data_IF_433845721107
#
_entry.id   IF_433845721107
#
_cell.length_a   1.000
_cell.length_b   1.000
_cell.length_c   1.000
_cell.angle_alpha   90.00
_cell.angle_beta   90.00
_cell.angle_gamma   90.00
#
_symmetry.space_group_name_H-M   'P 1'
#
loop_
_entity.id
_entity.type
_entity.pdbx_description
1 polymer ?
#
# COMPACT_ATOMS: atom_id res chain seq x y z
N UNK A 1 -8.76 3.63 -3.72
CA UNK A 1 -7.84 2.85 -5.45
C UNK A 1 -6.72 3.81 -5.01
N UNK A 2 -5.57 3.32 -3.99
CA UNK A 2 -4.00 3.85 -4.41
C UNK A 2 -3.24 3.22 -5.09
N UNK A 3 -2.36 4.30 -5.37
CA UNK A 3 -0.92 4.78 -6.51
C UNK A 3 -0.20 3.50 -5.35
N UNK A 4 0.46 2.42 -6.30
CA UNK A 4 1.57 2.01 -5.99
C UNK A 4 2.73 2.36 -5.32
N UNK A 5 3.07 3.42 -6.35
CA UNK A 5 4.26 4.76 -6.10
C UNK A 5 3.73 5.94 -7.43
N UNK A 6 4.19 6.79 -6.83
CA UNK A 6 3.86 7.87 -7.32
C UNK A 6 5.21 9.15 -6.91
N UNK A 7 5.08 9.73 -7.73
CA UNK A 7 6.11 11.10 -7.30
C UNK A 7 5.34 12.23 -6.61
N UNK A 8 5.98 12.67 -5.66
CA UNK A 8 5.36 14.26 -5.50
C UNK A 8 6.12 14.85 -4.65
N UNK A 9 6.31 15.95 -4.49
CA UNK A 9 7.13 16.81 -3.68
C UNK A 9 8.85 16.45 -4.15
N UNK A 10 9.23 16.04 -4.90
CA UNK A 10 10.45 15.52 -5.18
C UNK A 10 11.11 13.95 -4.58
N UNK A 11 9.91 13.72 -4.24
CA UNK A 11 10.17 11.95 -2.99
C UNK A 11 9.05 10.88 -4.23
N UNK A 12 9.93 9.47 -3.92
CA UNK A 12 8.65 8.59 -4.09
C UNK A 12 7.50 8.60 -2.80
N UNK A 13 6.58 8.33 -3.64
CA UNK A 13 5.26 7.68 -2.37
C UNK A 13 4.44 7.21 -2.54
N UNK A 14 3.65 6.08 -1.65
CA UNK A 14 2.91 5.37 -2.04
C UNK A 14 2.71 4.22 -1.05
N UNK A 15 1.71 3.33 -1.43
CA UNK A 15 1.87 1.80 -0.55
C UNK A 15 2.96 1.00 -0.89
N UNK A 16 3.42 0.96 -2.17
CA UNK A 16 4.68 0.37 -2.33
C UNK A 16 6.03 0.78 -2.20
N UNK A 17 6.22 2.03 -1.41
CA UNK A 17 7.45 2.84 -1.35
C UNK A 17 7.46 2.34 0.10
N UNK A 18 8.50 1.20 0.60
CA UNK A 18 9.38 1.18 1.61
C UNK A 18 10.14 2.45 2.46
N UNK A 19 10.19 2.73 3.62
CA UNK A 19 10.94 3.43 4.04
C UNK A 19 11.29 3.29 5.58
N UNK A 20 11.56 4.50 5.76
CA UNK A 20 11.98 4.45 7.57
C UNK A 20 10.75 5.79 7.76
N UNK A 21 10.54 5.62 9.04
CA UNK A 21 9.60 6.30 10.30
C UNK A 21 10.55 7.92 9.80
N UNK A 22 10.38 8.78 9.60
CA UNK A 22 11.03 10.52 9.51
C UNK A 22 11.16 10.77 10.90
N UNK A 23 10.94 9.87 11.68
CA UNK A 23 11.35 10.55 13.02
C UNK A 23 12.75 10.51 13.18
N UNK A 24 13.40 11.40 13.90
CA UNK A 24 15.22 11.32 14.22
C UNK A 24 15.69 10.00 14.91
N UNK A 25 15.03 9.67 16.25
CA UNK A 25 15.11 8.98 16.87
C UNK A 25 14.57 7.19 16.69
N UNK A 26 13.50 7.10 15.30
CA UNK A 26 13.06 6.03 15.30
C UNK A 26 13.60 4.89 14.10
N UNK A 27 13.84 3.98 14.05
CA UNK A 27 14.11 3.13 12.90
C UNK A 27 13.32 1.94 12.43
N UNK A 28 11.95 2.37 13.24
CA UNK A 28 10.59 1.57 12.23
C UNK A 28 10.57 1.46 10.57
N UNK A 29 10.52 0.38 10.23
CA UNK A 29 9.79 -0.06 8.75
C UNK A 29 8.51 0.36 8.29
N UNK A 30 8.42 1.47 7.76
CA UNK A 30 7.00 1.54 7.11
C UNK A 30 6.59 1.51 5.90
N UNK A 31 5.33 2.44 5.10
CA UNK A 31 5.37 2.58 3.43
C UNK A 31 5.30 3.77 3.66
N UNK A 32 5.65 4.67 2.66
CA UNK A 32 5.16 6.04 2.15
C UNK A 32 3.86 6.30 1.67
N UNK A 33 3.00 5.73 2.71
CA UNK A 33 1.16 5.56 1.95
C UNK A 33 0.63 6.64 3.28
N UNK A 34 -0.93 6.60 2.51
CA UNK A 34 -1.68 7.74 3.58
C UNK A 34 -2.01 7.29 5.32
N UNK A 35 -1.83 6.07 5.21
CA UNK A 35 -1.48 5.61 6.58
C UNK A 35 -0.64 6.14 7.59
N UNK A 36 0.39 6.39 6.79
CA UNK A 36 1.56 6.48 7.57
C UNK A 36 2.13 8.31 7.26
N UNK A 37 0.86 9.09 6.82
CA UNK A 37 1.40 10.44 6.36
C UNK A 37 0.76 11.13 7.56
N UNK A 38 1.80 12.25 7.94
CA UNK A 38 1.38 12.88 9.34
C UNK A 38 -0.12 13.36 9.05
N UNK A 39 -1.05 13.95 9.42
CA UNK A 39 -2.64 14.21 9.27
C UNK A 39 -3.02 13.74 8.52
N UNK A 40 -2.80 12.57 7.67
CA UNK A 40 -3.65 11.53 6.73
C UNK A 40 -3.31 11.76 5.19
N UNK A 41 -3.20 13.15 5.10
CA UNK A 41 -2.54 13.26 3.04
C UNK A 41 -1.15 13.76 3.09
N UNK A 42 -0.36 13.44 2.47
CA UNK A 42 0.98 13.94 1.96
C UNK A 42 1.10 15.16 1.97
N UNK A 43 0.13 15.69 1.53
CA UNK A 43 -0.35 17.21 0.77
C UNK A 43 -0.13 18.29 1.96
N UNK A 44 -0.70 17.66 3.18
CA UNK A 44 -0.88 18.58 4.30
C UNK A 44 0.09 18.47 5.42
N UNK A 45 0.35 19.31 6.62
CA UNK A 45 1.17 19.71 7.13
C UNK A 45 2.55 19.47 6.88
N UNK A 46 3.37 18.46 7.26
CA UNK A 46 4.28 18.35 7.09
C UNK A 46 4.94 17.63 5.52
N UNK A 47 4.31 16.79 4.90
CA UNK A 47 4.26 16.00 4.15
C UNK A 47 5.19 14.75 4.49
N UNK A 48 5.36 14.77 5.69
CA UNK A 48 6.40 13.12 5.77
C UNK A 48 5.77 11.96 6.82
N UNK A 49 6.36 11.23 6.77
CA UNK A 49 5.85 9.46 6.92
C UNK A 49 6.08 8.89 8.73
N UNK A 50 5.63 8.90 9.01
CA UNK A 50 5.50 8.74 10.21
C UNK A 50 4.57 7.15 10.68
N UNK A 51 5.15 6.20 11.67
CA UNK A 51 5.01 5.12 12.42
C UNK A 51 3.49 5.62 13.25
N UNK A 52 3.05 4.63 13.45
CA UNK A 52 1.66 4.68 13.98
C UNK A 52 2.14 5.31 15.79
N UNK A 53 3.05 4.92 16.14
CA UNK A 53 3.57 5.21 17.46
C UNK A 53 3.90 7.07 17.55
N UNK A 54 4.14 7.52 16.64
CA UNK A 54 4.36 8.54 15.99
C UNK A 54 3.37 9.38 16.00
N UNK A 55 2.46 8.48 15.11
CA UNK A 55 1.20 9.62 14.79
C UNK A 55 -0.01 9.31 16.16
N UNK A 56 -0.06 8.70 16.73
CA UNK A 56 -1.28 8.06 18.41
C UNK A 56 -1.74 9.23 18.94
N UNK A 57 -0.35 10.38 19.75
CA UNK A 57 -0.29 10.92 20.75
C UNK A 57 -0.35 12.19 20.32
N UNK A 58 -0.70 12.99 18.61
CA UNK A 58 -1.38 14.33 18.34
C UNK A 58 -2.47 13.78 17.81
N UNK A 59 -3.12 15.06 17.69
CA UNK A 59 -4.46 15.23 16.71
C UNK A 59 -4.40 16.29 15.96
N UNK A 60 -4.54 16.42 14.61
CA UNK A 60 -4.92 17.58 13.90
C UNK A 60 -5.89 18.39 14.29
N UNK A 61 -7.08 19.37 13.55
CA UNK A 61 -8.23 19.47 13.74
C UNK A 61 -9.48 18.34 13.09
N UNK A 62 -8.67 18.04 12.05
CA UNK A 62 -9.44 17.02 11.41
C UNK A 62 -9.56 15.51 12.61
N UNK A 63 -9.12 15.29 13.39
CA UNK A 63 -8.80 14.21 14.28
C UNK A 63 -7.80 13.15 13.95
N UNK A 64 -7.06 13.92 12.75
CA UNK A 64 -6.45 12.93 11.98
C UNK A 64 -4.88 13.27 12.91
N UNK A 65 -3.86 11.54 13.13
CA UNK A 65 -2.66 11.68 13.89
C UNK A 65 -1.81 12.63 12.96
N UNK A 66 -1.07 13.01 13.82
CA UNK A 66 0.20 14.14 13.55
C UNK A 66 1.45 13.42 14.17
N UNK A 67 2.33 14.69 13.82
CA UNK A 67 3.54 14.47 14.62
C UNK A 67 3.81 15.31 15.27
N UNK A 68 4.84 15.63 16.31
CA UNK A 68 5.27 15.91 17.45
C UNK A 68 5.35 17.84 17.15
N UNK A 69 5.94 17.90 16.04
CA UNK A 69 6.51 19.39 15.27
C UNK A 69 5.27 19.92 14.79
N UNK A 70 4.53 19.37 14.05
CA UNK A 70 3.01 20.14 13.42
C UNK A 70 2.18 20.41 14.35
N UNK A 71 1.87 19.07 15.57
CA UNK A 71 1.10 19.23 16.64
C UNK A 71 1.98 20.47 17.69
N UNK A 72 3.15 20.98 17.26
CA UNK A 72 3.69 22.21 18.39
C UNK A 72 4.05 23.65 17.41
N UNK A 73 3.42 23.52 15.96
CA UNK A 73 3.84 24.44 15.00
C UNK A 73 5.30 24.48 14.88
N UNK A 74 6.07 23.96 15.23
CA UNK A 74 7.49 23.59 15.24
C UNK A 74 7.91 23.58 13.63
N UNK A 75 8.94 23.79 12.83
CA UNK A 75 9.47 23.33 11.50
C UNK A 75 9.48 22.18 11.63
N UNK A 76 9.15 21.18 10.49
CA UNK A 76 9.51 19.97 9.94
C UNK A 76 10.48 19.08 10.50
N UNK A 77 10.96 17.83 10.37
CA UNK A 77 12.18 17.33 10.39
C UNK A 77 12.90 17.29 9.26
N UNK A 78 13.73 16.58 9.26
CA UNK A 78 14.46 16.39 7.84
C UNK A 78 14.15 15.27 7.37
N UNK A 79 13.70 15.33 6.18
CA UNK A 79 13.25 13.47 5.58
C UNK A 79 14.53 12.64 5.89
N UNK A 80 13.91 11.34 5.93
CA UNK A 80 15.27 10.53 5.99
C UNK A 80 15.42 9.57 4.73
N UNK A 81 16.34 9.67 3.87
CA UNK A 81 17.16 9.02 3.01
C UNK A 81 16.24 7.70 2.43
N UNK A 82 16.04 7.58 1.00
CA UNK A 82 15.28 6.20 0.47
C UNK A 82 16.17 5.03 1.49
N UNK A 83 15.75 3.73 1.94
CA UNK A 83 15.60 2.68 2.17
C UNK A 83 16.70 2.15 1.29
N UNK A 84 17.83 1.55 1.45
CA UNK A 84 18.59 0.89 0.01
C UNK A 84 18.20 -0.34 -0.83
N UNK A 85 16.98 -0.91 -0.31
CA UNK A 85 15.76 -1.67 -0.68
C UNK A 85 15.19 -1.55 -1.72
N UNK A 86 14.48 -0.42 -2.00
CA UNK A 86 13.82 1.09 -2.52
C UNK A 86 15.10 1.33 -3.91
N UNK A 87 15.97 1.77 -3.51
CA UNK A 87 17.24 2.31 -4.44
C UNK A 87 17.31 0.94 -5.52
N UNK A 88 18.08 -0.20 -4.57
CA UNK A 88 18.13 -1.18 -5.23
C UNK A 88 17.35 -1.55 -6.46
N UNK A 89 16.07 -1.40 -5.70
CA UNK A 89 14.31 -1.86 -7.19
C UNK A 89 14.82 -0.89 -7.86
N UNK A 90 15.00 0.15 -7.91
CA UNK A 90 14.65 1.61 -8.54
C UNK A 90 16.10 1.11 -9.66
N UNK A 91 17.23 0.84 -9.12
CA UNK A 91 18.18 0.73 -10.11
C UNK A 91 18.34 -0.05 -10.93
N UNK A 92 17.26 -1.10 -10.50
CA UNK A 92 17.78 -2.41 -11.61
C UNK A 92 16.21 -3.73 -12.47
N UNK A 93 15.10 -2.84 -11.70
CA UNK A 93 14.04 -3.09 -12.17
C UNK A 93 13.70 -2.56 -13.48
N UNK A 94 12.64 -3.72 -14.39
CA UNK A 94 12.54 -2.93 -15.72
C UNK A 94 11.67 -2.17 -15.64
N UNK A 95 10.42 -1.75 -14.95
CA UNK A 95 9.68 -1.16 -14.96
C UNK A 95 10.48 0.32 -14.82
N UNK A 96 11.58 0.16 -14.39
CA UNK A 96 12.32 2.18 -13.93
C UNK A 96 13.41 2.31 -15.05
N UNK A 97 13.61 1.40 -16.02
CA UNK A 97 14.21 1.29 -16.74
C UNK A 97 13.96 2.83 -17.47
N UNK A 98 13.20 3.52 -17.85
CA UNK A 98 12.89 5.09 -18.39
C UNK A 98 13.03 5.88 -17.76
N UNK A 99 12.55 5.76 -16.76
CA UNK A 99 12.70 6.60 -15.52
C UNK A 99 14.57 6.96 -15.12
N UNK A 100 15.35 5.72 -15.39
CA UNK A 100 16.92 5.72 -15.39
C UNK A 100 17.09 6.55 -16.33
N UNK A 101 16.81 6.10 -17.68
CA UNK A 101 17.63 6.80 -18.96
C UNK A 101 17.60 8.42 -18.99
N UNK A 102 16.33 9.33 -17.84
CA UNK A 102 16.18 10.20 -18.29
C UNK A 102 16.40 11.28 -16.83
N UNK A 103 17.20 10.13 -15.64
CA UNK A 103 17.98 10.32 -14.85
C UNK A 103 19.33 10.07 -14.31
N UNK A 104 20.07 10.15 -15.38
CA UNK A 104 21.52 9.64 -15.47
C UNK A 104 22.50 9.76 -14.30
N UNK A 105 22.46 11.53 -13.67
CA UNK A 105 22.93 11.70 -12.32
C UNK A 105 22.75 10.94 -11.35
N UNK A 106 21.21 10.84 -11.11
CA UNK A 106 20.91 9.63 -9.86
C UNK A 106 21.34 8.62 -9.66
N UNK A 107 21.28 8.17 -11.18
CA UNK A 107 21.46 6.60 -11.49
C UNK A 107 23.20 6.50 -11.02
N UNK A 108 23.89 7.29 -11.58
CA UNK A 108 25.58 7.66 -11.02
C UNK A 108 25.63 7.50 -9.36
N UNK A 109 25.30 8.28 -8.99
CA UNK A 109 25.19 8.91 -7.57
C UNK A 109 24.80 7.71 -6.52
N UNK A 110 23.97 6.71 -7.38
CA UNK A 110 23.36 5.47 -6.24
C UNK A 110 23.89 4.76 -6.63
N UNK A 111 24.78 3.94 -8.23
CA UNK A 111 25.44 2.99 -7.96
C UNK A 111 26.63 3.15 -7.24
N UNK A 112 27.07 4.32 -7.11
CA UNK A 112 28.47 4.62 -6.78
C UNK A 112 28.32 4.21 -4.89
N UNK A 113 27.51 4.21 -4.37
CA UNK A 113 27.35 3.91 -2.91
C UNK A 113 26.24 2.44 -2.69
N UNK A 114 26.11 1.93 -3.54
CA UNK A 114 25.42 0.46 -3.21
C UNK A 114 26.71 -0.70 -2.93
N UNK A 115 26.80 -1.03 -2.00
CA UNK A 115 27.42 -2.23 -1.49
C UNK A 115 27.01 -3.50 -2.33
N UNK A 116 28.27 -4.08 -3.01
CA UNK A 116 27.51 -5.49 -3.94
C UNK A 116 26.40 -6.03 -3.87
N UNK A 117 25.96 -6.61 -5.04
CA UNK A 117 24.35 -6.93 -5.42
C UNK A 117 24.57 -8.30 -4.13
N UNK A 118 23.68 -7.88 -3.22
CA UNK A 118 23.30 -9.01 -2.39
C UNK A 118 22.58 -10.52 -3.05
N UNK A 119 23.40 -11.21 -3.46
CA UNK A 119 22.75 -12.37 -4.10
C UNK A 119 21.77 -13.06 -3.37
N UNK A 120 21.05 -12.80 -2.30
CA UNK A 120 20.15 -13.61 -1.68
C UNK A 120 18.59 -12.89 -1.42
N UNK A 121 18.50 -11.59 -2.46
CA UNK A 121 16.80 -11.52 -1.92
C UNK A 121 16.33 -11.97 -2.93
N UNK A 122 15.71 -13.07 -1.87
CA UNK A 122 14.55 -14.33 -2.56
C UNK A 122 13.54 -13.84 -3.55
N UNK A 123 14.27 -14.29 -4.74
CA UNK A 123 12.59 -13.69 -5.56
C UNK A 123 11.68 -14.84 -5.31
N UNK A 124 10.39 -14.07 -4.98
CA UNK A 124 9.05 -14.05 -4.92
C UNK A 124 8.99 -14.57 -6.64
N UNK A 125 9.11 -16.34 -6.63
CA UNK A 125 8.76 -16.61 -7.58
C UNK A 125 6.79 -15.93 -7.44
N UNK A 126 6.18 -15.66 -8.70
CA UNK A 126 4.66 -15.70 -8.31
C UNK A 126 4.13 -17.15 -8.44
N UNK A 127 3.75 -17.53 -7.40
CA UNK A 127 3.40 -18.87 -7.56
C UNK A 127 2.80 -18.90 -8.69
N UNK A 128 3.06 -19.68 -9.42
CA UNK A 128 2.16 -20.54 -10.82
C UNK A 128 1.00 -20.78 -10.19
N UNK A 129 -0.24 -20.18 -10.46
CA UNK A 129 -1.42 -20.98 -9.94
C UNK A 129 -0.60 -22.23 -11.38
N UNK A 130 -0.80 -23.08 -10.62
CA UNK A 130 -0.90 -24.83 -11.29
C UNK A 130 -2.35 -25.05 -11.53
N UNK A 131 -2.89 -24.34 -12.67
CA UNK A 131 -4.14 -25.34 -12.57
C UNK A 131 -3.83 -26.70 -12.87
N UNK A 132 -3.74 -27.64 -12.39
CA UNK A 132 -3.57 -29.03 -12.69
C UNK A 132 -4.14 -29.61 -13.53
N UNK A 133 -3.87 -29.96 -14.94
CA UNK A 133 -4.85 -30.71 -15.72
C UNK A 133 -4.49 -31.88 -15.73
N UNK A 134 -5.45 -32.71 -14.83
CA UNK A 134 -5.83 -33.79 -14.32
C UNK A 134 -6.02 -34.59 -15.64
N UNK A 135 -5.31 -34.79 -16.57
CA UNK A 135 -5.74 -36.21 -17.43
C UNK A 135 -5.98 -37.18 -16.61
N UNK A 136 -7.31 -37.44 -16.50
CA UNK A 136 -7.66 -38.56 -15.72
C UNK A 136 -8.29 -39.32 -17.16
N UNK A 137 -7.79 -40.10 -17.87
CA UNK A 137 -8.18 -41.42 -18.92
C UNK A 137 -9.43 -42.03 -17.78
N UNK A 138 -10.57 -42.11 -18.27
CA UNK A 138 -11.32 -43.28 -17.55
C UNK A 138 -11.91 -43.83 -18.45
N UNK A 139 -11.88 -44.88 -18.54
CA UNK A 139 -12.20 -46.17 -19.48
C UNK A 139 -14.40 -46.34 -18.80
N UNK A 140 -14.42 -46.47 -19.97
CA UNK A 140 -16.08 -47.48 -20.69
C UNK A 140 -16.10 -48.19 -19.52
N UNK A 141 -17.39 -48.02 -18.77
CA UNK A 141 -18.17 -49.30 -18.51
C UNK A 141 -19.80 -48.50 -18.19
N UNK A 142 -20.66 -49.51 -18.84
CA UNK A 142 -21.91 -49.19 -19.25
C UNK A 142 -22.56 -50.07 -17.84
N UNK A 143 -23.31 -49.14 -17.37
CA UNK A 143 -24.64 -49.88 -16.36
C UNK A 143 -26.05 -48.78 -16.18
N UNK A 144 -26.90 -49.18 -16.81
CA UNK A 144 -28.35 -48.54 -17.02
C UNK A 144 -29.07 -48.57 -15.87
N UNK A 145 -29.99 -47.41 -15.57
CA UNK A 145 -31.23 -47.72 -14.53
C UNK A 145 -31.44 -46.50 -13.67
N UNK A 146 -32.55 -45.98 -13.49
CA UNK A 146 -33.48 -45.54 -12.58
C UNK A 146 -33.43 -44.39 -12.38
N UNK A 147 -34.72 -43.42 -12.44
CA UNK A 147 -35.06 -41.91 -12.31
C UNK A 147 -35.54 -42.62 -10.45
N UNK A 148 -35.64 -41.41 -9.98
CA UNK A 148 -36.44 -41.15 -8.74
C UNK A 148 -35.97 -39.33 -8.39
N UNK A 149 -37.02 -38.79 -8.33
CA UNK A 149 -37.38 -37.11 -8.09
C UNK A 149 -37.18 -37.38 -6.98
N UNK A 150 -36.76 -36.00 -6.47
CA UNK A 150 -36.81 -35.42 -4.74
C UNK A 150 -37.09 -33.81 -4.71
N UNK A 151 -37.84 -33.40 -5.04
CA UNK A 151 -37.76 -31.37 -4.77
C UNK A 151 -37.74 -31.46 -3.21
N UNK A 152 -38.03 -29.77 -3.27
CA UNK A 152 -36.95 -28.85 -2.29
C UNK A 152 -37.13 -28.58 -1.28
N UNK A 153 -36.34 -27.75 -0.42
CA UNK A 153 -36.62 -26.36 -0.77
C UNK A 153 -35.80 -24.82 -0.21
N UNK A 154 -36.46 -23.98 -1.37
CA UNK A 154 -35.79 -22.53 -1.60
C UNK A 154 -36.13 -21.98 -0.18
N UNK A 155 -35.02 -21.38 0.49
CA UNK A 155 -35.56 -20.39 1.51
C UNK A 155 -34.57 -19.40 1.61
N UNK A 156 -34.95 -18.09 1.86
CA UNK A 156 -33.93 -17.12 2.78
C UNK A 156 -34.09 -15.80 1.17
N UNK A 157 -34.76 -14.85 1.02
CA UNK A 157 -35.37 -13.83 1.90
C UNK A 157 -34.48 -12.76 2.39
N UNK A 158 -34.29 -11.68 1.62
CA UNK A 158 -33.67 -10.22 1.97
C UNK A 158 -34.00 -9.14 0.99
N UNK A 159 -35.30 -8.59 1.52
CA UNK A 159 -36.22 -7.58 0.58
C UNK A 159 -35.16 -6.03 0.87
N UNK A 160 -35.29 -5.38 0.28
CA UNK A 160 -34.31 -4.08 0.84
C UNK A 160 -35.14 -3.28 1.21
N UNK A 161 -34.73 -2.12 1.89
CA UNK A 161 -35.84 -0.63 2.03
C UNK A 161 -34.45 0.08 3.38
N UNK A 162 -34.14 1.04 2.13
CA UNK A 162 -34.38 2.96 2.64
C UNK A 162 -33.67 3.16 3.96
N UNK A 163 -32.91 3.95 3.48
CA UNK A 163 -32.37 5.24 3.38
C UNK A 163 -33.81 6.41 4.18
N UNK A 164 -33.14 6.75 4.82
CA UNK A 164 -33.23 7.92 5.23
C UNK A 164 -32.60 8.37 6.40
N UNK A 165 -31.84 9.81 5.52
CA UNK A 165 -31.00 10.84 6.44
C UNK A 165 -31.52 11.63 7.55
N UNK A 166 -30.85 11.85 8.49
CA UNK A 166 -31.41 13.38 9.11
C UNK A 166 -31.23 14.89 8.52
N UNK A 167 -32.48 15.15 8.81
CA UNK A 167 -32.64 16.81 8.21
C UNK A 167 -31.85 17.51 9.24
N UNK A 168 -30.50 18.63 8.00
CA UNK A 168 -30.65 20.00 8.57
C UNK A 168 -31.45 20.52 9.44
N UNK A 169 -31.50 20.91 10.65
CA UNK A 169 -32.41 22.13 11.04
C UNK A 169 -31.41 23.85 11.44
N UNK A 170 -31.43 24.36 10.37
CA UNK A 170 -31.69 25.49 10.33
C UNK A 170 -32.36 26.60 11.04
N UNK A 171 -32.13 27.00 12.64
CA UNK A 171 -32.99 28.38 12.80
C UNK A 171 -32.14 29.01 13.95
N UNK A 172 -31.39 30.29 12.88
CA UNK A 172 -31.43 31.63 13.97
C UNK A 172 -32.75 32.22 14.07
N UNK A 173 -32.52 33.01 15.25
CA UNK A 173 -31.84 34.72 15.53
C UNK A 173 -30.95 34.76 17.11
#
# INVERSE_FOLDING_TARGET
MGYGCYELNGRDQGYGVPCKCDHPDCGEEIHRGMAFACGGDPMENCGLFFCNRHLANWRDDDGNGCCERCASDQPAFDPKPDIQEWIDWKLTDESWAAWRAENPEWVAKHQSMSPEPNAKRHSVTPKSCDVGWHMLAFAFLAVTGAALAFAPPISTGGVRDAVEGPLWHLVAP
#
